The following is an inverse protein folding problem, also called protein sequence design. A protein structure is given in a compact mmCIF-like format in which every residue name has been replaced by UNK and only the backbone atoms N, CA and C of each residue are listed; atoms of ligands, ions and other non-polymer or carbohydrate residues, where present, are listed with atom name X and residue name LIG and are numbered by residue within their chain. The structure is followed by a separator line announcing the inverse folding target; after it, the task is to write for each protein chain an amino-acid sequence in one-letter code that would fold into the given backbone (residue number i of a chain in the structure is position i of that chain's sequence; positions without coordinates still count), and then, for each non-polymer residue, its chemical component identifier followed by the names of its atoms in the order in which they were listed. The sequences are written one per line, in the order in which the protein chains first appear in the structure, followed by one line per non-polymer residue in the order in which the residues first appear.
data_IF_908104502868
#
_entry.id   IF_908104502868
#
_cell.length_a   1.000
_cell.length_b   1.000
_cell.length_c   1.000
_cell.angle_alpha   90.00
_cell.angle_beta   90.00
_cell.angle_gamma   90.00
#
_symmetry.space_group_name_H-M   'P 1'
#
loop_
_entity.id
_entity.type
_entity.pdbx_description
1 polymer ?
#
# COMPACT_ATOMS: atom_id res chain seq x y z
N UNK A 1 -7.84 -24.42 -2.25
CA UNK A 1 -6.74 -23.81 -2.62
C UNK A 1 -6.94 -22.53 -1.56
N UNK A 2 -6.60 -21.79 -0.83
CA UNK A 2 -6.57 -20.51 0.19
C UNK A 2 -5.56 -19.65 -0.67
N UNK A 3 -6.78 -18.44 -1.53
CA UNK A 3 -6.31 -18.25 -1.95
C UNK A 3 -6.31 -16.67 -1.07
N UNK A 4 -4.67 -16.33 -0.39
CA UNK A 4 -4.42 -15.18 0.61
C UNK A 4 -4.50 -14.31 -0.72
N UNK A 5 -4.97 -13.15 -0.01
CA UNK A 5 -4.97 -11.69 -1.15
C UNK A 5 -3.59 -11.08 -0.47
N UNK A 6 -2.63 -11.39 -1.65
CA UNK A 6 -1.01 -10.87 -1.76
C UNK A 6 -0.93 -9.60 -1.63
N UNK A 7 -2.21 -8.53 -1.62
CA UNK A 7 -1.98 -7.00 -2.15
C UNK A 7 -3.04 -6.36 -0.83
N UNK A 8 -2.32 -5.29 -0.11
CA UNK A 8 -3.39 -4.22 0.65
C UNK A 8 -4.07 -3.29 -0.38
N UNK A 9 -5.02 -3.02 -0.20
CA UNK A 9 -5.91 -1.66 -0.87
C UNK A 9 -5.89 -0.81 0.33
N UNK A 10 -6.41 0.31 -0.48
CA UNK A 10 -6.63 1.77 0.78
C UNK A 10 -7.16 1.36 2.03
N UNK A 11 -8.06 0.97 2.43
CA UNK A 11 -8.75 0.89 3.48
C UNK A 11 -7.93 -0.11 4.09
N UNK A 12 -7.07 -1.63 3.60
CA UNK A 12 -5.99 -1.88 4.66
C UNK A 12 -4.69 -1.15 4.98
N UNK A 13 -4.43 0.09 4.11
CA UNK A 13 -3.01 0.72 4.68
C UNK A 13 -3.28 1.83 5.60
N UNK A 14 -4.86 2.41 5.66
CA UNK A 14 -5.48 3.36 6.26
C UNK A 14 -5.18 2.46 7.90
N UNK A 15 -6.24 1.23 8.00
CA UNK A 15 -5.94 0.51 9.39
C UNK A 15 -4.90 0.05 10.23
N UNK A 16 -3.74 -0.28 8.94
CA UNK A 16 -2.44 -0.90 9.34
C UNK A 16 -1.45 0.88 9.59
N UNK A 17 -1.76 1.60 9.11
CA UNK A 17 -0.83 3.10 9.70
C UNK A 17 -1.39 3.67 10.54
N UNK A 18 -2.60 3.33 10.65
CA UNK A 18 -3.52 4.05 11.66
C UNK A 18 -3.74 5.70 11.17
N UNK A 19 -4.06 5.57 10.05
CA UNK A 19 -3.72 7.33 8.90
C UNK A 19 -5.51 7.42 8.50
N UNK A 20 -5.62 8.68 8.85
CA UNK A 20 -7.06 9.17 8.12
C UNK A 20 -7.22 9.06 6.95
N UNK A 21 -8.58 8.86 6.15
CA UNK A 21 -8.49 8.29 4.74
C UNK A 21 -8.08 9.06 3.75
N UNK A 22 -8.19 10.68 3.98
CA UNK A 22 -7.82 11.46 3.15
C UNK A 22 -5.84 11.83 3.06
N UNK A 23 -5.46 11.03 3.90
CA UNK A 23 -3.74 10.44 4.25
C UNK A 23 -3.39 9.61 3.74
N UNK A 24 -4.15 8.70 3.61
CA UNK A 24 -3.73 7.31 3.00
C UNK A 24 -3.67 7.16 1.50
N UNK A 25 -4.96 8.00 0.93
CA UNK A 25 -4.55 8.22 -0.72
C UNK A 25 -3.61 9.31 -1.22
N UNK A 26 -3.79 10.09 -0.46
CA UNK A 26 -2.24 11.02 -0.32
C UNK A 26 -0.86 10.10 -0.49
N UNK A 27 -0.71 9.56 0.38
CA UNK A 27 0.59 8.93 1.14
C UNK A 27 0.75 7.53 -0.33
N UNK A 28 -0.63 6.95 -0.68
CA UNK A 28 -0.31 6.01 -1.99
C UNK A 28 0.05 6.54 -3.19
N UNK A 29 -0.74 7.65 -3.85
CA UNK A 29 -0.96 8.63 -4.72
C UNK A 29 0.69 9.17 -4.95
N UNK A 30 1.57 9.35 -3.43
CA UNK A 30 2.83 9.80 -3.93
C UNK A 30 3.95 8.71 -4.37
N UNK A 31 3.49 7.81 -3.20
CA UNK A 31 4.24 6.13 -3.48
C UNK A 31 4.10 5.50 -4.61
N UNK A 32 2.74 5.93 -5.46
CA UNK A 32 3.02 5.47 -6.65
C UNK A 32 3.20 6.17 -7.66
N UNK A 33 3.33 7.90 -7.61
CA UNK A 33 4.48 8.50 -8.48
C UNK A 33 6.09 8.51 -8.35
N UNK A 34 6.51 7.84 -7.57
CA UNK A 34 7.56 7.67 -7.27
C UNK A 34 8.14 6.30 -7.02
N UNK A 35 7.39 5.54 -7.14
CA UNK A 35 7.12 4.15 -6.91
C UNK A 35 8.43 3.77 -6.17
N UNK A 36 8.35 4.17 -4.83
CA UNK A 36 9.43 4.53 -3.46
C UNK A 36 8.47 4.59 -2.29
N UNK A 37 8.26 4.14 -1.27
CA UNK A 37 9.66 3.45 -1.07
C UNK A 37 9.62 1.63 -1.27
N UNK A 38 8.09 1.45 -1.99
CA UNK A 38 7.69 0.14 -2.70
C UNK A 38 6.94 0.45 -3.50
N UNK A 39 6.61 -0.33 -4.66
CA UNK A 39 5.91 -0.50 -5.36
C UNK A 39 4.05 -0.38 -5.14
N UNK A 40 3.63 0.59 -5.72
CA UNK A 40 1.96 0.61 -5.64
C UNK A 40 1.45 0.74 -7.18
N UNK A 41 0.70 -0.63 -7.19
CA UNK A 41 -0.25 -0.49 -8.37
C UNK A 41 -1.83 0.38 -8.56
N UNK A 42 -1.47 1.34 -9.55
CA UNK A 42 -3.27 1.74 -9.95
C UNK A 42 -3.85 1.19 -10.64
N UNK A 43 -5.15 0.96 -10.39
CA UNK A 43 -6.31 0.28 -11.26
C UNK A 43 -7.76 1.22 -11.39
N UNK A 44 -7.39 2.08 -12.70
CA UNK A 44 -8.32 3.53 -12.39
C UNK A 44 -8.26 4.08 -11.02
N UNK A 45 -9.18 4.24 -10.14
CA UNK A 45 -9.56 4.47 -8.88
C UNK A 45 -8.90 3.85 -7.42
N UNK A 46 -8.61 2.33 -7.73
CA UNK A 46 -8.50 1.66 -6.97
C UNK A 46 -6.66 1.42 -6.96
N UNK A 47 -6.14 1.32 -5.41
CA UNK A 47 -4.61 1.28 -5.65
C UNK A 47 -4.36 -0.33 -4.75
N UNK A 48 -3.50 -0.82 -5.40
CA UNK A 48 -3.20 -2.21 -4.26
C UNK A 48 -1.87 -2.03 -4.64
N UNK A 49 -1.30 -2.60 -3.10
CA UNK A 49 0.36 -2.76 -2.58
C UNK A 49 0.30 -4.31 -2.54
N UNK A 50 1.34 -4.64 -2.79
CA UNK A 50 1.99 -6.01 -2.93
C UNK A 50 2.55 -6.01 -0.99
N UNK A 51 1.91 -7.26 -0.30
CA UNK A 51 2.10 -7.17 1.06
C UNK A 51 3.85 -7.12 1.49
N UNK A 52 4.38 -8.27 0.52
CA UNK A 52 5.83 -7.88 0.68
C UNK A 52 7.00 -6.76 0.70
N UNK A 53 6.43 -5.99 -0.02
CA UNK A 53 6.89 -4.64 -0.22
C UNK A 53 6.80 -3.47 0.61
N UNK A 54 5.09 -3.61 1.21
CA UNK A 54 5.05 -2.71 1.94
C UNK A 54 5.63 -2.90 3.40
N UNK A 55 5.32 -4.43 3.87
CA UNK A 55 5.59 -5.17 5.15
C UNK A 55 7.77 -5.40 5.41
N UNK A 56 8.12 -5.19 3.71
CA UNK A 56 9.58 -5.27 4.53
C UNK A 56 9.72 -3.82 5.01
N UNK A 57 9.29 -2.89 3.89
CA UNK A 57 8.92 -0.92 4.39
C UNK A 57 8.73 -1.13 5.77
N UNK A 58 7.68 -1.37 6.28
CA UNK A 58 6.98 -1.65 7.69
C UNK A 58 8.33 -1.88 8.63
N UNK A 59 9.01 -2.58 8.15
CA UNK A 59 9.91 -3.48 8.93
C UNK A 59 11.05 -2.50 9.36
N UNK A 60 11.41 -1.62 8.52
CA UNK A 60 12.90 -1.23 7.98
C UNK A 60 13.91 -1.80 7.20
N UNK A 61 13.31 -2.79 6.88
CA UNK A 61 14.13 -4.09 5.59
C UNK A 61 14.44 -3.48 4.51
N UNK A 62 14.34 -2.40 3.58
CA UNK A 62 14.64 -1.91 2.32
C UNK A 62 15.53 -0.91 2.75
#
# INVERSE_FOLDING_TARGET
MNLQKQVYDADDIQKLLGIGRSKAYAFLDEAYERQKPFRVIKIGKLYRVPKEGFDKWLNGEI
#
